data_IF_681246995475
#
_entry.id   IF_681246995475
#
_cell.length_a   1.000
_cell.length_b   1.000
_cell.length_c   1.000
_cell.angle_alpha   90.00
_cell.angle_beta   90.00
_cell.angle_gamma   90.00
#
_symmetry.space_group_name_H-M   'P 1'
#
loop_
_entity.id
_entity.type
_entity.pdbx_description
1 polymer ?
#
# COMPACT_ATOMS: atom_id res chain seq x y z
N UNK A 1 19.23 -46.64 66.84
CA UNK A 1 19.65 -45.75 68.48
C UNK A 1 20.13 -44.82 68.16
N UNK A 2 19.48 -43.67 68.94
CA UNK A 2 20.13 -41.70 69.24
C UNK A 2 20.32 -41.25 67.72
N UNK A 3 19.75 -40.24 67.43
CA UNK A 3 18.90 -39.39 68.75
C UNK A 3 19.64 -38.15 68.70
N UNK A 4 18.89 -36.73 67.81
CA UNK A 4 19.23 -35.36 68.20
C UNK A 4 18.59 -34.35 67.25
N UNK A 5 17.38 -33.60 67.71
CA UNK A 5 16.55 -33.10 68.36
C UNK A 5 16.77 -31.97 68.20
N UNK A 6 16.04 -30.88 67.94
CA UNK A 6 15.54 -29.02 68.37
C UNK A 6 15.74 -28.33 67.41
N UNK A 7 14.81 -27.30 67.46
CA UNK A 7 13.92 -26.31 67.77
C UNK A 7 15.05 -25.18 67.48
N UNK A 8 14.69 -23.93 67.17
CA UNK A 8 13.27 -23.17 67.54
C UNK A 8 12.96 -21.56 66.92
N UNK A 9 11.50 -21.04 66.75
CA UNK A 9 11.47 -20.04 66.66
C UNK A 9 12.09 -18.64 66.35
N UNK A 10 11.18 -18.17 65.35
CA UNK A 10 9.92 -17.04 65.44
C UNK A 10 10.23 -15.84 65.91
N UNK A 11 10.43 -14.60 65.00
CA UNK A 11 10.26 -13.41 65.56
C UNK A 11 10.27 -12.41 64.12
N UNK A 12 8.84 -12.13 64.60
CA UNK A 12 8.37 -10.85 63.90
C UNK A 12 8.79 -9.52 64.59
N UNK A 13 8.99 -8.29 64.10
CA UNK A 13 8.66 -7.13 64.76
C UNK A 13 8.07 -6.56 63.36
N UNK A 14 6.53 -6.57 63.78
CA UNK A 14 5.60 -4.87 63.55
C UNK A 14 6.54 -3.71 63.08
N UNK A 15 6.65 -2.99 62.57
CA UNK A 15 7.16 -1.60 63.17
C UNK A 15 6.17 -0.53 62.15
N UNK A 16 5.39 -0.21 62.76
CA UNK A 16 4.75 1.38 61.86
C UNK A 16 5.58 2.62 61.61
N UNK A 17 5.32 3.63 61.26
CA UNK A 17 5.53 5.33 61.26
C UNK A 17 6.42 5.82 61.27
N UNK A 18 6.91 6.46 60.30
CA UNK A 18 6.87 7.88 60.02
C UNK A 18 7.81 8.01 59.06
N UNK A 19 7.32 9.79 58.16
CA UNK A 19 7.34 10.01 56.92
C UNK A 19 8.86 10.66 56.66
N UNK A 20 8.78 11.09 55.30
CA UNK A 20 9.97 12.30 54.58
C UNK A 20 11.49 12.26 54.74
N UNK A 21 11.83 11.87 53.47
CA UNK A 21 12.14 13.32 52.91
C UNK A 21 12.97 12.27 51.41
N UNK A 22 13.38 13.26 50.60
CA UNK A 22 13.73 12.37 49.26
C UNK A 22 15.23 12.10 49.37
N UNK A 23 15.39 11.19 48.63
CA UNK A 23 16.39 11.78 47.33
C UNK A 23 15.84 10.20 46.48
N UNK A 24 15.64 10.49 45.11
CA UNK A 24 15.40 9.32 44.23
C UNK A 24 16.71 10.05 43.21
N UNK A 25 17.90 9.85 43.55
CA UNK A 25 18.96 9.13 42.27
C UNK A 25 18.04 8.16 41.53
N UNK A 26 17.55 8.22 41.03
CA UNK A 26 17.44 7.43 40.02
C UNK A 26 18.99 7.03 39.26
N UNK A 27 19.35 6.32 39.55
CA UNK A 27 20.46 5.41 39.27
C UNK A 27 19.92 4.79 37.67
N UNK A 28 19.93 5.21 36.78
CA UNK A 28 19.74 4.73 35.58
C UNK A 28 20.36 3.43 35.14
N UNK A 29 19.96 2.09 34.77
CA UNK A 29 20.56 0.87 34.68
C UNK A 29 20.65 1.29 33.00
N UNK A 30 21.92 1.54 32.54
CA UNK A 30 22.39 1.43 31.14
C UNK A 30 22.10 0.27 30.16
N UNK A 31 20.86 0.90 29.49
CA UNK A 31 20.07 0.02 28.67
C UNK A 31 21.39 -0.24 27.64
N UNK A 32 21.58 -1.93 27.28
CA UNK A 32 22.94 -2.08 26.40
C UNK A 32 22.39 -3.42 25.87
N UNK A 33 20.74 -3.83 26.21
CA UNK A 33 20.51 -4.80 25.46
C UNK A 33 19.28 -4.90 24.44
N UNK A 34 19.35 -3.42 23.76
CA UNK A 34 17.81 -3.44 22.92
C UNK A 34 17.97 -3.92 21.55
N UNK A 35 19.26 -4.05 20.90
CA UNK A 35 19.38 -5.08 20.02
C UNK A 35 19.00 -6.34 19.55
N UNK A 36 19.80 -6.76 20.63
CA UNK A 36 19.90 -8.02 20.36
C UNK A 36 18.08 -9.05 20.87
N UNK A 37 17.82 -8.25 21.63
CA UNK A 37 16.25 -8.04 21.67
C UNK A 37 15.21 -8.39 20.83
N UNK A 38 15.10 -7.02 20.02
CA UNK A 38 14.98 -6.58 19.06
C UNK A 38 15.10 -8.07 18.18
N UNK A 39 16.47 -8.40 17.71
CA UNK A 39 16.52 -9.24 16.29
C UNK A 39 15.65 -10.56 17.38
N UNK A 40 15.61 -10.77 18.26
CA UNK A 40 14.84 -12.06 18.68
C UNK A 40 13.63 -12.40 18.64
N UNK A 41 13.03 -10.88 18.98
CA UNK A 41 11.69 -10.47 19.11
C UNK A 41 11.43 -10.76 17.31
N UNK A 42 11.95 -10.02 16.34
CA UNK A 42 11.85 -9.77 14.97
C UNK A 42 11.55 -11.30 14.07
N UNK A 43 12.64 -12.18 14.95
CA UNK A 43 12.62 -13.47 13.76
C UNK A 43 11.70 -14.18 14.12
N UNK A 44 10.71 -13.92 15.45
CA UNK A 44 9.94 -14.71 16.37
C UNK A 44 8.77 -14.08 15.47
N UNK A 45 8.42 -13.25 15.15
CA UNK A 45 7.69 -12.57 14.68
C UNK A 45 7.18 -13.14 13.09
N UNK A 46 8.74 -12.52 12.50
CA UNK A 46 8.78 -13.31 10.98
C UNK A 46 7.98 -14.68 10.85
N UNK A 47 8.94 -15.60 11.54
CA UNK A 47 8.55 -17.07 11.71
C UNK A 47 6.49 -17.33 11.83
N UNK A 48 6.51 -16.48 12.94
CA UNK A 48 4.88 -17.17 13.32
C UNK A 48 3.83 -16.24 11.76
N UNK A 49 4.69 -15.13 11.43
CA UNK A 49 3.65 -14.12 10.01
C UNK A 49 3.62 -15.18 9.46
N UNK A 50 4.93 -15.96 9.07
CA UNK A 50 5.11 -17.19 7.47
C UNK A 50 4.14 -18.49 7.72
N UNK A 51 4.28 -19.08 9.20
CA UNK A 51 3.32 -19.85 9.58
C UNK A 51 1.42 -19.65 9.67
N UNK A 52 1.17 -18.31 9.79
CA UNK A 52 -0.04 -18.20 9.59
C UNK A 52 -0.50 -17.49 8.63
N UNK A 53 0.76 -17.03 7.23
CA UNK A 53 -0.01 -17.26 6.19
C UNK A 53 -0.14 -18.62 5.29
N UNK A 54 0.77 -19.56 6.04
CA UNK A 54 0.65 -20.96 5.50
C UNK A 54 -0.71 -21.69 5.90
N UNK A 55 -1.30 -21.31 6.96
CA UNK A 55 -2.08 -22.44 8.20
C UNK A 55 -3.52 -21.58 7.50
N UNK A 56 -3.50 -20.24 7.13
CA UNK A 56 -4.55 -19.57 6.79
C UNK A 56 -4.74 -19.59 5.58
N UNK A 57 -4.01 -19.42 4.85
CA UNK A 57 -4.21 -19.10 3.53
C UNK A 57 -3.78 -17.69 3.01
N UNK A 58 -3.93 -16.92 3.63
CA UNK A 58 -3.85 -15.30 2.88
C UNK A 58 -2.77 -14.88 3.32
N UNK A 59 -2.54 -13.79 2.83
CA UNK A 59 -1.13 -12.86 2.57
C UNK A 59 -1.46 -12.25 4.09
N UNK A 60 0.26 -12.41 4.60
CA UNK A 60 0.48 -11.53 5.84
C UNK A 60 1.47 -10.74 5.42
N UNK A 61 1.15 -9.47 6.07
CA UNK A 61 1.87 -8.38 5.83
C UNK A 61 2.00 -7.99 6.97
N UNK A 62 3.56 -7.76 7.38
CA UNK A 62 4.44 -7.29 8.76
C UNK A 62 4.69 -6.29 8.61
N UNK A 63 4.72 -5.39 9.33
CA UNK A 63 5.71 -3.69 9.69
C UNK A 63 5.92 -3.96 11.10
N UNK A 64 7.79 -3.67 11.02
CA UNK A 64 8.67 -3.57 11.90
C UNK A 64 9.29 -2.60 11.91
N UNK A 65 9.34 -1.39 12.67
CA UNK A 65 9.97 -0.71 13.41
C UNK A 65 11.60 -1.22 13.82
N UNK A 66 12.58 -0.35 12.86
CA UNK A 66 14.06 -0.32 13.22
C UNK A 66 14.37 -0.06 15.37
N UNK A 67 15.20 -0.16 15.70
CA UNK A 67 15.21 0.16 16.86
C UNK A 67 16.14 1.80 16.45
N UNK A 68 15.61 3.02 17.02
CA UNK A 68 15.67 4.45 16.49
C UNK A 68 14.47 4.79 15.93
N UNK A 69 13.73 4.40 15.59
CA UNK A 69 12.59 4.94 15.00
C UNK A 69 12.61 4.94 13.68
N UNK A 70 13.73 5.78 13.23
CA UNK A 70 14.06 6.37 11.82
C UNK A 70 13.24 5.63 10.68
N UNK A 71 13.06 4.16 10.82
CA UNK A 71 12.91 3.35 9.74
C UNK A 71 12.35 1.89 10.40
N UNK A 72 11.20 1.57 8.85
CA UNK A 72 10.34 0.31 9.22
C UNK A 72 10.96 -0.63 8.18
N UNK A 73 10.72 -1.85 8.32
CA UNK A 73 10.94 -2.99 7.03
C UNK A 73 9.58 -3.44 6.79
N UNK A 74 9.03 -3.75 5.65
CA UNK A 74 8.04 -4.48 4.98
C UNK A 74 8.33 -6.20 5.02
N UNK A 75 7.67 -6.80 5.42
CA UNK A 75 7.93 -8.57 5.31
C UNK A 75 6.52 -8.78 4.37
N UNK A 76 6.59 -9.38 3.16
CA UNK A 76 5.07 -9.93 3.00
C UNK A 76 5.02 -11.68 2.72
N UNK A 77 4.39 -12.48 3.52
CA UNK A 77 4.15 -13.58 3.24
C UNK A 77 2.93 -14.26 2.71
N UNK A 78 2.94 -14.34 1.69
CA UNK A 78 1.98 -15.01 0.48
C UNK A 78 1.89 -16.35 0.95
N UNK A 79 0.34 -16.46 1.24
CA UNK A 79 -0.19 -17.79 1.64
C UNK A 79 -0.60 -18.53 0.54
N UNK A 80 -0.54 -20.12 0.20
CA UNK A 80 -0.20 -20.57 -0.85
C UNK A 80 -2.45 -20.54 -1.15
N UNK A 81 -2.51 -20.16 -2.26
CA UNK A 81 -4.15 -20.20 -2.54
C UNK A 81 -4.50 -21.53 -2.68
N UNK A 82 -5.38 -22.68 -2.17
CA UNK A 82 -5.74 -23.34 -2.12
C UNK A 82 -7.01 -23.42 -3.43
N UNK A 83 -6.54 -24.73 -4.20
CA UNK A 83 -7.39 -24.84 -5.29
C UNK A 83 -8.43 -24.25 -5.49
N UNK A 84 -9.43 -24.50 -3.94
CA UNK A 84 -10.68 -23.48 -4.30
C UNK A 84 -10.70 -22.08 -4.40
N UNK A 85 -10.10 -22.04 -3.95
CA UNK A 85 -9.99 -20.05 -3.78
C UNK A 85 -9.74 -19.87 -5.10
N UNK A 86 -8.46 -20.23 -6.12
CA UNK A 86 -8.26 -20.12 -7.69
C UNK A 86 -9.26 -20.71 -8.02
N UNK A 87 -9.75 -21.93 -8.16
CA UNK A 87 -11.62 -21.94 -8.87
C UNK A 87 -12.58 -21.05 -8.69
N UNK A 88 -12.68 -20.57 -7.38
CA UNK A 88 -13.50 -19.15 -6.92
C UNK A 88 -12.96 -17.66 -7.68
N UNK A 89 -11.70 -17.81 -7.74
CA UNK A 89 -11.29 -16.43 -8.80
C UNK A 89 -11.49 -16.50 -10.22
N UNK A 90 -11.52 -18.02 -10.75
CA UNK A 90 -11.60 -17.72 -12.27
C UNK A 90 -12.97 -17.64 -12.43
N UNK A 91 -13.91 -18.69 -11.73
CA UNK A 91 -15.34 -18.75 -11.68
C UNK A 91 -15.85 -17.35 -11.98
N UNK A 92 -15.53 -16.15 -10.83
CA UNK A 92 -15.89 -14.83 -10.91
C UNK A 92 -15.43 -13.90 -12.26
N UNK A 93 -13.97 -14.54 -12.54
CA UNK A 93 -13.46 -13.70 -13.67
C UNK A 93 -14.51 -14.06 -15.40
N UNK A 94 -14.51 -15.22 -15.21
CA UNK A 94 -15.43 -15.64 -16.20
C UNK A 94 -16.82 -15.18 -16.06
N UNK A 95 -17.51 -15.02 -15.18
CA UNK A 95 -18.70 -14.64 -14.76
C UNK A 95 -18.90 -12.71 -15.35
N UNK A 96 -17.71 -11.99 -14.80
CA UNK A 96 -17.47 -10.81 -15.55
C UNK A 96 -17.13 -10.74 -16.84
N UNK A 97 -16.76 -11.23 -17.70
CA UNK A 97 -16.55 -11.63 -19.11
C UNK A 97 -17.98 -11.84 -20.04
N UNK A 98 -18.45 -12.92 -19.14
CA UNK A 98 -20.14 -13.10 -19.56
C UNK A 98 -21.49 -11.92 -19.30
N UNK A 99 -21.00 -11.20 -18.09
CA UNK A 99 -22.22 -9.86 -17.73
C UNK A 99 -21.76 -8.99 -18.81
N UNK A 100 -19.72 -8.69 -19.20
CA UNK A 100 -19.28 -7.45 -20.44
C UNK A 100 -20.03 -7.89 -21.55
N UNK A 101 -20.04 -8.99 -22.21
CA UNK A 101 -20.42 -9.95 -22.96
C UNK A 101 -22.07 -9.93 -23.53
N UNK A 102 -22.60 -10.00 -21.67
CA UNK A 102 -24.56 -9.39 -22.10
C UNK A 102 -24.56 -7.79 -22.16
N UNK A 103 -23.95 -7.66 -21.63
CA UNK A 103 -24.28 -5.70 -21.97
C UNK A 103 -23.38 -4.95 -22.82
N UNK A 104 -22.78 -5.68 -23.92
CA UNK A 104 -22.55 -5.30 -25.20
C UNK A 104 -23.27 -5.53 -25.96
N UNK A 105 -24.09 -6.74 -26.13
CA UNK A 105 -24.72 -7.14 -26.83
C UNK A 105 -26.20 -6.54 -27.02
N UNK A 106 -26.53 -6.13 -25.54
CA UNK A 106 -27.52 -5.06 -25.44
C UNK A 106 -27.18 -3.69 -26.06
N UNK A 107 -26.20 -3.37 -25.98
CA UNK A 107 -26.10 -1.87 -26.54
C UNK A 107 -25.69 -2.28 -28.29
N UNK A 108 -25.59 -3.02 -28.27
CA UNK A 108 -25.46 -3.38 -30.40
C UNK A 108 -26.94 -3.66 -30.71
N UNK A 109 -27.56 -3.99 -29.89
CA UNK A 109 -29.03 -4.11 -29.89
C UNK A 109 -30.04 -2.97 -29.95
N UNK A 110 -29.42 -1.81 -29.02
CA UNK A 110 -30.08 -0.86 -28.77
C UNK A 110 -29.43 0.13 -30.24
N UNK A 111 -28.74 0.48 -30.55
CA UNK A 111 -27.31 1.35 -31.47
C UNK A 111 -28.18 0.63 -32.86
N UNK A 112 -28.48 -0.90 -33.01
CA UNK A 112 -29.46 -1.52 -33.98
C UNK A 112 -30.21 -0.73 -34.28
N UNK A 113 -30.99 -0.90 -33.47
CA UNK A 113 -32.48 -0.39 -33.36
C UNK A 113 -32.88 1.45 -33.73
N UNK A 114 -31.55 2.04 -33.15
CA UNK A 114 -31.41 3.20 -33.73
C UNK A 114 -30.93 3.66 -35.04
N UNK A 115 -30.20 2.99 -35.26
CA UNK A 115 -29.36 3.16 -36.61
C UNK A 115 -30.78 2.56 -37.81
N UNK A 116 -31.12 1.61 -37.44
CA UNK A 116 -32.32 0.95 -37.90
C UNK A 116 -33.38 2.23 -38.35
N UNK A 117 -33.45 2.85 -38.04
CA UNK A 117 -34.64 4.06 -37.46
C UNK A 117 -34.25 5.41 -38.45
N UNK A 118 -32.74 5.66 -38.67
CA UNK A 118 -32.46 6.85 -39.37
C UNK A 118 -32.29 6.42 -40.71
N UNK A 119 -32.95 7.77 -41.38
CA UNK A 119 -32.40 8.19 -42.90
C UNK A 119 -31.68 7.98 -43.63
N UNK A 120 -30.92 8.01 -44.93
CA UNK A 120 -30.14 8.02 -45.86
C UNK A 120 -29.41 9.29 -45.66
N UNK A 121 -30.62 10.02 -45.64
CA UNK A 121 -29.96 11.71 -45.44
C UNK A 121 -29.07 11.82 -44.44
N UNK A 122 -29.89 11.58 -43.35
CA UNK A 122 -29.19 11.52 -41.52
C UNK A 122 -27.66 10.95 -41.88
N UNK A 123 -27.52 9.89 -42.16
CA UNK A 123 -26.24 8.68 -42.25
C UNK A 123 -25.57 9.68 -43.27
N UNK A 124 -25.66 9.94 -44.28
CA UNK A 124 -24.92 10.85 -45.42
C UNK A 124 -24.48 12.47 -44.18
N UNK A 125 -25.20 12.80 -43.71
CA UNK A 125 -25.17 14.55 -42.79
C UNK A 125 -23.78 13.83 -41.57
N UNK A 126 -23.96 12.79 -41.02
CA UNK A 126 -23.31 12.50 -39.91
C UNK A 126 -21.76 11.74 -40.37
N UNK A 127 -22.07 11.00 -41.51
CA UNK A 127 -20.66 10.98 -42.34
C UNK A 127 -19.75 12.16 -42.81
N UNK A 128 -20.44 12.89 -43.33
CA UNK A 128 -19.72 14.26 -43.79
C UNK A 128 -19.21 14.81 -42.33
N UNK A 129 -20.20 14.91 -41.25
CA UNK A 129 -19.46 15.48 -40.17
C UNK A 129 -18.70 15.16 -39.42
N UNK A 130 -18.46 13.31 -39.52
CA UNK A 130 -17.09 12.57 -38.79
C UNK A 130 -15.97 12.60 -39.77
N UNK A 131 -16.20 12.67 -40.88
CA UNK A 131 -15.02 12.81 -41.95
C UNK A 131 -14.27 14.86 -41.81
N UNK A 132 -15.34 15.80 -41.42
CA UNK A 132 -14.68 16.59 -40.84
C UNK A 132 -14.12 17.22 -39.52
N UNK A 133 -14.55 16.05 -38.65
CA UNK A 133 -14.16 16.23 -37.83
C UNK A 133 -12.63 15.58 -37.81
N UNK A 134 -12.58 14.08 -38.51
CA UNK A 134 -10.77 13.57 -38.38
C UNK A 134 -10.37 14.74 -39.31
N UNK A 135 -10.55 15.30 -40.36
CA UNK A 135 -9.50 16.13 -40.77
C UNK A 135 -9.27 17.46 -39.94
N UNK A 136 -10.41 17.81 -39.47
CA UNK A 136 -9.87 19.20 -38.26
C UNK A 136 -8.81 18.30 -37.18
N UNK A 137 -8.60 16.64 -37.13
CA UNK A 137 -8.13 16.40 -35.87
C UNK A 137 -6.60 16.33 -36.52
N UNK A 138 -6.45 15.48 -37.57
CA UNK A 138 -5.42 15.54 -38.48
C UNK A 138 -4.39 17.02 -38.82
N UNK A 139 -4.93 18.02 -38.40
CA UNK A 139 -4.74 19.08 -38.88
C UNK A 139 -4.07 19.93 -37.47
N UNK A 140 -4.79 19.65 -36.61
CA UNK A 140 -4.16 20.07 -35.41
C UNK A 140 -3.08 19.18 -34.91
N UNK A 141 -3.36 17.76 -35.04
CA UNK A 141 -2.02 17.13 -34.90
C UNK A 141 -0.81 17.61 -35.61
N UNK A 142 -0.92 17.90 -36.81
CA UNK A 142 -0.10 18.18 -37.82
C UNK A 142 0.96 19.67 -37.29
N UNK A 143 -0.49 20.63 -36.59
CA UNK A 143 0.08 22.18 -36.11
C UNK A 143 0.98 21.60 -35.02
N UNK A 144 0.45 20.65 -34.63
CA UNK A 144 1.03 20.82 -32.96
C UNK A 144 2.52 19.63 -32.83
N UNK A 145 2.65 18.85 -33.79
CA UNK A 145 3.91 17.76 -34.75
C UNK A 145 4.84 19.23 -35.24
N UNK A 146 4.20 20.11 -35.67
CA UNK A 146 4.91 21.70 -36.72
C UNK A 146 5.66 22.34 -35.41
N UNK A 147 4.69 23.13 -34.44
CA UNK A 147 4.81 23.54 -33.04
C UNK A 147 5.93 22.81 -32.54
N UNK A 148 6.25 21.81 -32.02
CA UNK A 148 7.29 21.06 -31.49
C UNK A 148 8.59 21.04 -32.37
N UNK A 149 8.33 20.60 -33.35
CA UNK A 149 9.60 20.73 -34.18
C UNK A 149 10.10 22.27 -34.15
N UNK A 150 9.13 23.36 -34.05
CA UNK A 150 9.80 24.67 -34.46
C UNK A 150 10.21 25.36 -32.84
N UNK A 151 9.85 25.09 -32.05
CA UNK A 151 10.50 24.88 -30.78
C UNK A 151 11.70 24.26 -30.79
N UNK A 152 11.67 23.09 -31.64
CA UNK A 152 13.05 22.58 -31.00
C UNK A 152 14.45 23.02 -31.97
N UNK A 153 14.16 24.09 -32.75
CA UNK A 153 15.01 24.73 -33.93
C UNK A 153 15.41 25.81 -32.92
N UNK A 154 14.99 26.58 -32.07
CA UNK A 154 15.77 27.54 -31.10
C UNK A 154 15.94 26.51 -29.77
N UNK A 155 17.42 26.49 -29.88
CA UNK A 155 17.76 25.75 -28.64
C UNK A 155 19.15 24.77 -28.63
N UNK A 156 20.01 25.24 -29.65
CA UNK A 156 21.18 24.82 -29.33
C UNK A 156 21.96 26.02 -28.69
N UNK A 157 21.55 26.41 -27.17
CA UNK A 157 21.82 27.65 -26.32
C UNK A 157 21.76 26.91 -24.76
N UNK A 158 23.13 26.36 -24.24
CA UNK A 158 22.78 26.26 -23.04
C UNK A 158 22.67 27.49 -22.01
N UNK A 159 21.29 26.94 -20.88
CA UNK A 159 21.35 27.23 -19.51
C UNK A 159 20.25 26.39 -19.16
N UNK A 160 21.36 26.25 -18.03
CA UNK A 160 21.00 25.36 -16.40
C UNK A 160 20.12 26.19 -15.63
N UNK A 161 18.84 25.57 -15.41
CA UNK A 161 17.76 26.14 -14.64
C UNK A 161 17.00 25.18 -14.13
N UNK A 162 17.14 24.32 -12.53
CA UNK A 162 16.31 24.69 -11.53
C UNK A 162 14.76 23.42 -11.62
N UNK A 163 15.50 22.00 -11.67
CA UNK A 163 15.02 21.66 -9.82
C UNK A 163 13.62 21.69 -9.53
N UNK A 164 12.45 20.97 -9.81
CA UNK A 164 11.12 21.02 -9.27
C UNK A 164 11.30 20.95 -7.75
N UNK A 165 11.45 22.15 -6.89
CA UNK A 165 11.32 22.36 -5.21
C UNK A 165 9.87 22.18 -5.42
N UNK A 166 8.98 21.25 -4.71
CA UNK A 166 7.71 21.19 -4.10
C UNK A 166 7.71 21.81 -3.10
N UNK A 167 7.18 22.89 -3.42
CA UNK A 167 7.05 23.77 -2.21
C UNK A 167 5.87 23.34 -0.90
N UNK A 168 6.85 22.55 0.02
CA UNK A 168 5.67 22.12 1.32
C UNK A 168 5.96 23.47 2.22
N UNK A 169 4.89 24.42 2.52
CA UNK A 169 5.28 25.16 3.07
C UNK A 169 5.20 24.82 4.74
N UNK A 170 6.29 24.82 5.28
CA UNK A 170 6.28 25.08 7.17
C UNK A 170 5.19 25.91 7.64
N UNK A 171 4.53 25.66 8.35
CA UNK A 171 3.56 26.13 9.34
C UNK A 171 4.21 26.62 10.47
N UNK A 172 4.43 28.02 10.96
CA UNK A 172 5.05 28.25 11.76
C UNK A 172 3.99 28.44 13.44
N UNK A 173 4.43 27.65 14.22
CA UNK A 173 3.69 27.96 15.39
C UNK A 173 4.61 29.45 16.52
#
# INVERSE_FOLDING_TARGET
>A
MTGSEKKNQQSHPSNSSAAAAADAESTRPAMTTPVAEYKRAHDELMAEAAAMAAECEVDVHVIAFLPGGDCATKHTFLGAPTASMTAAKAAAEEAKRNQAAKKKATLMAFVGKDVSKMTMEEAKTHHEKLMNLRTNVIRKLQQKTAAAAATSVVGDGDEDGDGHCNKIRKIDS
#
